data_IF_010216037827
#
_entry.id   IF_010216037827
#
_cell.length_a   1.000
_cell.length_b   1.000
_cell.length_c   1.000
_cell.angle_alpha   90.00
_cell.angle_beta   90.00
_cell.angle_gamma   90.00
#
_symmetry.space_group_name_H-M   'P 1'
#
loop_
_entity.id
_entity.type
_entity.pdbx_description
1 polymer ?
#
# COMPACT_ATOMS: atom_id res chain seq x y z
N UNK A 1 -3.71 7.86 1.35
CA UNK A 1 -3.93 6.68 0.24
C UNK A 1 -4.33 6.85 -0.87
N UNK A 2 -5.66 7.08 -0.86
CA UNK A 2 -6.87 6.63 -2.04
C UNK A 2 -6.68 8.04 -2.99
N UNK A 3 -5.97 9.21 -2.81
CA UNK A 3 -5.54 10.24 -3.82
C UNK A 3 -4.57 10.17 -4.33
N UNK A 4 -3.92 9.16 -3.88
CA UNK A 4 -2.20 8.71 -4.45
C UNK A 4 -1.99 7.75 -5.70
N UNK A 5 -2.90 6.82 -5.26
CA UNK A 5 -3.16 5.55 -5.91
C UNK A 5 -4.05 5.36 -6.43
N UNK A 6 -3.56 4.33 -7.78
CA UNK A 6 -4.96 4.33 -8.62
C UNK A 6 -5.32 2.99 -7.97
N UNK A 7 -6.76 2.58 -7.77
CA UNK A 7 -7.95 1.47 -6.82
C UNK A 7 -7.17 0.35 -7.13
N UNK A 8 -7.03 0.11 -8.41
CA UNK A 8 -6.74 -1.68 -8.59
C UNK A 8 -4.98 -1.63 -8.31
N UNK A 9 -4.12 -0.40 -8.32
CA UNK A 9 -3.03 -0.96 -7.58
C UNK A 9 -2.60 -1.12 -6.42
N UNK A 10 -3.62 -0.53 -5.47
CA UNK A 10 -4.14 -0.65 -3.99
C UNK A 10 -4.59 -1.70 -4.07
N UNK A 11 -5.18 -2.11 -4.48
CA UNK A 11 -5.62 -3.87 -4.23
C UNK A 11 -4.66 -4.57 -4.40
N UNK A 12 -3.55 -4.54 -5.52
CA UNK A 12 -2.54 -5.33 -5.63
C UNK A 12 -1.62 -5.59 -4.26
N UNK A 13 -1.50 -4.03 -3.59
CA UNK A 13 -0.35 -3.59 -2.95
C UNK A 13 -1.34 -4.57 -1.54
N UNK A 14 -2.00 -4.57 -0.99
CA UNK A 14 -2.82 -4.71 0.01
C UNK A 14 -3.23 -6.54 -0.31
N UNK A 15 -3.23 -7.08 -1.09
CA UNK A 15 -3.07 -8.55 -1.30
C UNK A 15 -1.43 -9.06 -1.19
N UNK A 16 -0.61 -8.45 -1.82
CA UNK A 16 0.70 -8.77 -1.22
C UNK A 16 0.71 -8.69 0.12
N UNK A 17 0.39 -7.50 0.86
CA UNK A 17 0.97 -7.44 1.79
C UNK A 17 -0.12 -8.44 3.17
N UNK A 18 -1.57 -8.46 2.88
CA UNK A 18 -1.81 -9.72 3.34
C UNK A 18 -1.14 -11.15 3.13
N UNK A 19 -0.76 -11.20 2.28
CA UNK A 19 0.20 -12.65 1.89
C UNK A 19 1.52 -12.60 2.55
N UNK A 20 1.58 -11.37 2.97
CA UNK A 20 3.03 -11.40 3.57
C UNK A 20 2.93 -10.80 4.98
N UNK A 21 1.60 -10.92 5.77
CA UNK A 21 0.89 -10.69 6.90
C UNK A 21 1.29 -9.59 7.93
N UNK A 22 1.80 -8.71 6.44
CA UNK A 22 2.12 -7.29 7.34
C UNK A 22 0.57 -6.50 8.12
N UNK A 23 0.64 -5.61 9.76
CA UNK A 23 -0.23 -5.28 10.68
C UNK A 23 -0.66 -4.04 9.86
N UNK A 24 -2.37 -4.08 9.68
CA UNK A 24 -2.90 -2.89 9.70
C UNK A 24 -3.36 -1.89 10.94
N UNK A 25 -4.35 -1.53 10.33
CA UNK A 25 -4.86 -0.28 11.17
C UNK A 25 -4.05 0.54 12.30
N UNK A 26 -3.76 1.25 13.34
CA UNK A 26 -3.41 2.00 14.26
C UNK A 26 -1.99 2.18 14.29
N UNK A 27 -1.53 0.58 14.50
CA UNK A 27 -0.33 0.17 15.25
C UNK A 27 0.33 -0.79 13.56
N UNK A 28 -0.02 -0.07 12.45
CA UNK A 28 0.26 -1.14 11.04
C UNK A 28 1.45 -0.48 10.90
N UNK A 29 2.62 -1.65 9.83
CA UNK A 29 3.35 -1.71 8.91
C UNK A 29 3.78 -0.14 8.24
N UNK A 30 4.57 0.74 7.94
CA UNK A 30 4.63 1.82 7.20
C UNK A 30 4.54 1.29 5.96
N UNK A 31 3.89 2.20 4.52
CA UNK A 31 3.88 2.16 3.14
C UNK A 31 4.59 2.72 2.82
N UNK A 32 5.91 3.09 2.35
CA UNK A 32 6.57 4.77 1.46
C UNK A 32 6.05 5.16 0.22
N UNK A 33 5.52 5.80 -0.64
CA UNK A 33 5.41 6.04 -1.87
C UNK A 33 6.19 6.90 -2.23
N UNK A 34 6.71 6.61 -3.42
CA UNK A 34 8.02 7.78 -4.05
C UNK A 34 7.19 7.96 -5.57
N UNK A 35 7.42 9.49 -5.96
CA UNK A 35 6.57 9.90 -7.02
C UNK A 35 7.81 8.99 -8.23
N UNK A 36 7.38 8.38 -8.99
CA UNK A 36 8.06 8.02 -10.37
C UNK A 36 8.60 9.11 -10.89
N UNK A 37 9.87 9.30 -11.25
CA UNK A 37 10.71 10.66 -12.51
C UNK A 37 9.93 9.94 -13.70
N UNK A 38 9.67 10.81 -14.28
CA UNK A 38 9.52 10.66 -15.82
C UNK A 38 10.58 10.56 -16.29
#
# INVERSE_FOLDING_TARGET
>A
MSAFIKRERRMEIYQYAIEQKYRFFSYADAMLLNKQKI
#
